data_IF_695982561026
#
_entry.id   IF_695982561026
#
_cell.length_a   1.000
_cell.length_b   1.000
_cell.length_c   1.000
_cell.angle_alpha   90.00
_cell.angle_beta   90.00
_cell.angle_gamma   90.00
#
_symmetry.space_group_name_H-M   'P 1'
#
loop_
_entity.id
_entity.type
_entity.pdbx_description
1 polymer ?
#
# COMPACT_ATOMS: atom_id res chain seq x y z
N UNK A 1 -2.73 -1.80 -36.07
CA UNK A 1 -2.17 -0.57 -35.29
C UNK A 1 -2.03 0.30 -34.33
N UNK A 2 -3.53 0.29 -33.47
CA UNK A 2 -3.90 0.63 -32.55
C UNK A 2 -4.49 0.22 -31.26
N UNK A 3 -3.67 -1.52 -31.69
CA UNK A 3 -3.52 -2.00 -30.03
C UNK A 3 -2.24 -2.06 -29.28
N UNK A 4 -1.00 -1.04 -29.92
CA UNK A 4 0.54 -1.03 -30.28
C UNK A 4 0.28 0.46 -28.93
N UNK A 5 -0.84 0.71 -29.17
CA UNK A 5 -0.43 2.34 -28.34
C UNK A 5 -1.58 2.45 -27.13
N UNK A 6 -2.24 1.74 -26.61
CA UNK A 6 -2.79 1.13 -25.50
C UNK A 6 -1.74 0.81 -24.03
N UNK A 7 -0.89 -0.07 -24.63
CA UNK A 7 -0.09 -1.33 -23.99
C UNK A 7 0.85 -0.37 -23.87
N UNK A 8 1.70 0.53 -24.37
CA UNK A 8 2.45 1.55 -24.14
C UNK A 8 2.27 2.98 -23.41
N UNK A 9 1.01 3.04 -23.12
CA UNK A 9 0.14 4.13 -21.92
C UNK A 9 0.21 3.38 -20.29
N UNK A 10 -0.43 2.11 -20.58
CA UNK A 10 -0.60 1.61 -19.46
C UNK A 10 0.73 0.96 -18.80
N UNK A 11 1.76 0.79 -19.72
CA UNK A 11 2.98 0.15 -18.80
C UNK A 11 3.73 1.60 -18.42
N UNK A 12 3.88 2.87 -19.08
CA UNK A 12 4.18 3.76 -18.64
C UNK A 12 3.63 4.51 -17.12
N UNK A 13 2.16 4.13 -17.27
CA UNK A 13 1.25 4.58 -15.83
C UNK A 13 1.85 4.02 -14.44
N UNK A 14 1.57 2.61 -15.13
CA UNK A 14 2.84 1.53 -13.98
C UNK A 14 3.73 1.85 -13.56
N UNK A 15 4.51 2.50 -14.35
CA UNK A 15 6.18 2.61 -14.06
C UNK A 15 6.22 3.82 -13.73
N UNK A 16 5.47 4.88 -13.49
CA UNK A 16 5.23 6.32 -12.85
C UNK A 16 4.78 5.95 -11.55
N UNK A 17 3.35 5.29 -11.34
CA UNK A 17 3.07 5.09 -10.18
C UNK A 17 3.72 3.85 -9.02
N UNK A 18 4.27 3.00 -9.45
CA UNK A 18 5.55 2.69 -8.48
C UNK A 18 6.46 3.18 -8.13
N UNK A 19 7.10 3.95 -8.58
CA UNK A 19 8.20 5.41 -8.42
C UNK A 19 7.60 6.31 -7.46
N UNK A 20 6.59 7.05 -7.84
CA UNK A 20 6.03 7.56 -7.26
C UNK A 20 5.28 7.11 -5.97
N UNK A 21 4.93 5.62 -5.75
CA UNK A 21 3.98 5.20 -4.53
C UNK A 21 5.34 4.60 -3.82
N UNK A 22 6.59 4.27 -4.52
CA UNK A 22 8.08 3.75 -3.76
C UNK A 22 8.66 5.28 -2.69
N UNK A 23 9.08 5.95 -3.72
CA UNK A 23 9.02 7.18 -3.28
C UNK A 23 8.37 8.05 -2.16
N UNK A 24 7.08 7.75 -1.91
CA UNK A 24 5.83 8.46 -0.83
C UNK A 24 6.46 7.27 0.34
N UNK A 25 6.33 6.06 0.16
CA UNK A 25 6.70 4.92 1.43
C UNK A 25 7.84 5.10 1.88
N UNK A 26 8.79 5.54 0.92
CA UNK A 26 9.91 5.78 2.07
C UNK A 26 10.02 6.71 2.77
N UNK A 27 9.58 8.25 2.48
CA UNK A 27 9.15 8.91 3.96
C UNK A 27 8.29 8.43 4.69
N UNK A 28 6.89 8.08 4.05
CA UNK A 28 6.15 7.11 5.03
C UNK A 28 6.37 6.41 6.33
N UNK A 29 7.17 5.86 5.86
CA UNK A 29 7.86 4.29 6.35
C UNK A 29 8.66 4.97 7.51
N UNK A 30 9.60 5.72 7.04
CA UNK A 30 10.35 6.12 7.61
C UNK A 30 9.94 7.29 8.70
N UNK A 31 9.12 8.20 8.26
CA UNK A 31 8.43 8.73 9.73
C UNK A 31 7.51 8.15 10.66
N UNK A 32 6.85 7.21 10.17
CA UNK A 32 6.56 6.19 10.97
C UNK A 32 7.47 5.38 11.79
N UNK A 33 8.23 4.95 11.37
CA UNK A 33 9.73 4.09 12.31
C UNK A 33 10.33 4.96 13.33
N UNK A 34 10.13 6.62 12.51
CA UNK A 34 10.75 7.67 13.70
C UNK A 34 9.88 7.31 15.06
N UNK A 35 8.39 8.02 14.61
CA UNK A 35 7.93 8.22 15.69
C UNK A 35 7.97 6.96 16.50
N UNK A 36 6.75 5.77 15.68
CA UNK A 36 6.80 4.66 16.91
C UNK A 36 7.87 3.88 17.16
N UNK A 37 9.44 4.00 17.02
CA UNK A 37 10.75 3.49 17.65
C UNK A 37 11.82 4.39 17.90
N UNK A 38 11.80 5.49 17.92
CA UNK A 38 13.07 6.37 18.19
C UNK A 38 11.74 7.65 19.43
N UNK A 39 11.32 7.94 19.21
CA UNK A 39 10.49 9.07 19.40
C UNK A 39 9.61 8.23 21.16
N UNK A 40 8.93 7.47 20.27
CA UNK A 40 8.15 6.65 21.17
C UNK A 40 8.59 5.27 21.88
N UNK A 41 8.80 4.92 23.22
CA UNK A 41 9.58 3.44 23.33
C UNK A 41 8.25 2.60 22.78
N UNK A 42 8.87 1.36 22.55
CA UNK A 42 8.40 0.04 22.13
C UNK A 42 7.46 -0.48 22.45
N UNK A 43 8.28 -0.48 23.66
CA UNK A 43 7.37 -0.99 25.04
C UNK A 43 6.42 -0.83 25.80
N UNK A 44 6.18 0.33 25.04
CA UNK A 44 4.84 1.10 25.45
C UNK A 44 3.75 1.61 24.97
N UNK A 45 3.84 0.79 23.84
CA UNK A 45 3.38 0.83 21.99
C UNK A 45 2.21 -0.29 22.51
N UNK A 46 0.83 0.29 23.28
CA UNK A 46 0.14 -0.64 23.85
C UNK A 46 -1.44 -0.04 22.77
N UNK A 47 -2.47 -0.74 23.23
CA UNK A 47 -3.53 -0.45 22.29
C UNK A 47 -4.05 0.57 22.91
N UNK A 48 -4.31 1.58 24.16
CA UNK A 48 -4.19 2.74 24.19
C UNK A 48 -3.64 3.46 23.33
N UNK A 49 -2.15 3.64 22.94
CA UNK A 49 -1.51 4.51 22.55
C UNK A 49 -1.79 4.23 21.30
N UNK A 50 -2.37 3.28 20.84
CA UNK A 50 -2.95 3.19 19.66
C UNK A 50 -4.32 3.48 18.93
N UNK A 51 -4.88 3.26 20.18
CA UNK A 51 -6.32 4.16 20.14
C UNK A 51 -6.36 6.00 19.87
N UNK A 52 -5.27 6.51 20.70
CA UNK A 52 -4.82 7.80 20.91
C UNK A 52 -4.32 8.20 19.73
N UNK A 53 -3.24 7.45 19.23
CA UNK A 53 -2.78 7.56 17.59
C UNK A 53 -3.55 7.89 16.75
N UNK A 54 -4.76 7.16 16.66
CA UNK A 54 -6.01 6.74 15.56
C UNK A 54 -7.28 8.09 15.65
N UNK A 55 -7.15 8.46 16.74
CA UNK A 55 -7.75 9.64 17.12
C UNK A 55 -7.37 10.93 16.33
N UNK A 56 -6.11 10.77 16.38
CA UNK A 56 -5.42 12.44 16.40
C UNK A 56 -5.70 11.96 14.45
N UNK A 57 -6.04 13.47 13.82
CA UNK A 57 -6.21 13.26 12.28
C UNK A 57 -5.42 13.55 11.64
N UNK A 58 -4.41 13.92 12.45
CA UNK A 58 -3.08 13.93 11.60
C UNK A 58 -2.44 12.40 11.39
N UNK A 59 -2.46 11.99 12.28
CA UNK A 59 -1.51 10.53 12.66
C UNK A 59 -2.69 9.27 11.57
N UNK A 60 -3.69 9.43 11.77
CA UNK A 60 -4.55 8.70 11.18
C UNK A 60 -5.00 8.90 9.53
N UNK A 61 -4.37 10.18 9.61
CA UNK A 61 -4.45 10.79 7.73
C UNK A 61 -2.95 10.08 7.11
N UNK A 62 -1.78 10.04 8.21
CA UNK A 62 -0.67 9.41 7.77
C UNK A 62 -0.01 8.28 7.71
N UNK A 63 -0.89 7.46 8.57
CA UNK A 63 -1.09 5.99 8.61
C UNK A 63 -1.99 5.49 7.91
N UNK A 64 -3.21 6.45 7.14
CA UNK A 64 -3.78 5.75 6.24
C UNK A 64 -3.20 6.23 4.63
N UNK A 65 -2.53 7.07 4.59
CA UNK A 65 -1.98 7.44 3.10
C UNK A 65 -0.90 6.30 3.28
N UNK A 66 0.28 5.92 4.09
CA UNK A 66 0.79 4.82 4.10
C UNK A 66 0.35 3.42 3.55
N UNK A 67 -0.82 3.19 4.34
CA UNK A 67 -1.52 1.95 3.90
C UNK A 67 -1.96 1.75 2.40
N UNK A 68 -2.55 3.12 1.90
CA UNK A 68 -2.86 3.43 0.37
C UNK A 68 -1.55 3.23 -0.47
N UNK A 69 -0.48 3.76 -0.09
CA UNK A 69 0.69 3.63 -0.66
C UNK A 69 1.31 2.42 -0.71
N UNK A 70 1.22 1.47 0.08
CA UNK A 70 1.86 0.23 0.01
C UNK A 70 0.78 -0.56 -0.62
N UNK A 71 -0.52 -0.36 -0.26
CA UNK A 71 -1.67 -1.65 -1.11
C UNK A 71 -1.35 -1.19 -2.65
N UNK A 72 -0.87 0.22 -3.28
CA UNK A 72 -0.99 0.53 -4.61
C UNK A 72 0.43 -0.50 -5.19
N UNK A 73 1.51 0.46 -4.26
CA UNK A 73 2.95 -0.36 -4.89
C UNK A 73 3.09 -1.48 -4.91
N UNK A 74 2.25 -2.42 -3.83
CA UNK A 74 2.46 -4.07 -4.01
C UNK A 74 2.25 -4.29 -5.23
N UNK A 75 0.55 -3.68 -5.35
CA UNK A 75 -0.55 -4.57 -6.13
C UNK A 75 0.40 -4.64 -7.43
N UNK A 76 0.74 -2.72 -8.27
CA UNK A 76 1.08 -2.59 -8.80
C UNK A 76 2.56 -3.29 -9.49
N UNK A 77 3.28 -3.74 -8.08
CA UNK A 77 4.37 -4.02 -8.51
C UNK A 77 4.02 -5.76 -8.64
N UNK A 78 3.32 -6.49 -8.29
CA UNK A 78 2.91 -8.15 -8.85
C UNK A 78 2.21 -8.23 -9.72
N UNK A 79 1.78 -7.31 -10.37
CA UNK A 79 0.36 -7.20 -11.24
C UNK A 79 1.39 -7.28 -12.71
N UNK A 80 2.52 -6.18 -12.47
CA UNK A 80 3.76 -6.48 -13.39
C UNK A 80 4.49 -7.87 -13.26
N UNK A 81 4.78 -8.12 -12.46
CA UNK A 81 5.66 -9.67 -12.41
C UNK A 81 4.33 -10.44 -12.62
N UNK A 82 3.26 -10.53 -12.53
CA UNK A 82 2.43 -11.93 -12.76
C UNK A 82 1.93 -11.48 -14.49
N UNK A 83 2.49 -10.46 -14.67
CA UNK A 83 2.63 -10.01 -16.24
C UNK A 83 3.49 -10.93 -17.10
N UNK A 84 5.10 -10.32 -16.13
CA UNK A 84 5.79 -11.11 -17.12
C UNK A 84 6.10 -12.98 -16.83
N UNK A 85 6.51 -13.26 -15.87
CA UNK A 85 6.48 -14.67 -15.48
C UNK A 85 4.70 -15.72 -15.29
N UNK A 86 4.15 -15.38 -15.26
CA UNK A 86 2.53 -16.07 -14.68
C UNK A 86 2.30 -16.92 -16.31
N UNK A 87 2.78 -16.64 -17.34
CA UNK A 87 2.56 -17.10 -18.60
C UNK A 87 1.13 -17.55 -19.25
N UNK A 88 0.50 -19.09 -18.97
CA UNK A 88 -0.88 -19.08 -19.90
C UNK A 88 -1.59 -18.88 -17.57
N UNK A 89 -0.82 -18.76 -17.06
CA UNK A 89 -1.73 -18.63 -15.49
C UNK A 89 -2.45 -17.14 -15.15
N UNK A 90 -1.71 -16.22 -16.29
CA UNK A 90 -1.50 -14.52 -15.94
C UNK A 90 -3.16 -14.46 -15.37
N UNK A 91 -4.21 -14.43 -16.02
CA UNK A 91 -5.45 -14.10 -15.52
C UNK A 91 -6.10 -14.45 -13.91
N UNK A 92 -5.70 -16.32 -13.87
CA UNK A 92 -6.05 -16.37 -12.69
C UNK A 92 -4.88 -15.65 -11.67
N UNK A 93 -3.77 -15.38 -11.53
CA UNK A 93 -2.83 -14.84 -10.63
C UNK A 93 -3.34 -13.32 -10.53
N UNK A 94 -3.77 -12.62 -11.58
CA UNK A 94 -4.06 -11.29 -11.61
C UNK A 94 -5.98 -11.19 -11.07
N UNK A 95 -6.16 -12.21 -10.81
CA UNK A 95 -7.60 -12.10 -10.36
C UNK A 95 -6.97 -12.14 -8.52
N UNK A 96 -6.53 -13.59 -8.58
CA UNK A 96 -5.72 -13.75 -6.94
C UNK A 96 -5.32 -12.34 -5.94
N UNK A 97 -4.41 -11.58 -6.98
CA UNK A 97 -4.12 -10.61 -6.53
C UNK A 97 -4.90 -9.33 -6.62
N UNK A 98 -6.06 -9.04 -7.15
CA UNK A 98 -7.36 -8.02 -6.68
C UNK A 98 -7.91 -8.93 -5.58
N UNK A 99 -8.51 -10.08 -5.09
CA UNK A 99 -8.78 -10.56 -4.12
C UNK A 99 -7.99 -10.42 -3.09
N UNK A 100 -6.66 -10.49 -3.40
CA UNK A 100 -6.04 -10.24 -1.90
C UNK A 100 -5.66 -8.96 -1.60
N UNK A 101 -5.20 -8.04 -2.80
CA UNK A 101 -5.51 -6.40 -2.27
C UNK A 101 -6.40 -6.25 -1.64
N UNK A 102 -7.76 -6.07 -1.92
CA UNK A 102 -9.14 -5.95 -1.67
C UNK A 102 -9.21 -6.39 -0.13
N UNK A 103 -9.11 -7.76 -0.23
CA UNK A 103 -9.28 -8.03 1.17
C UNK A 103 -8.15 -7.92 2.24
N UNK A 104 -6.43 -6.92 1.97
CA UNK A 104 -6.14 -6.46 2.82
C UNK A 104 -6.60 -5.09 2.85
N UNK A 105 -7.24 -4.07 2.09
CA UNK A 105 -7.58 -2.77 1.69
C UNK A 105 -8.57 -3.05 2.88
N UNK A 106 -9.52 -3.97 2.70
CA UNK A 106 -11.01 -4.03 3.75
C UNK A 106 -10.28 -4.20 5.59
N UNK A 107 -9.38 -5.10 5.37
CA UNK A 107 -8.71 -5.17 7.00
C UNK A 107 -8.28 -4.13 7.33
N UNK A 108 -6.98 -3.48 6.48
CA UNK A 108 -6.18 -2.07 6.74
C UNK A 108 -7.63 -0.85 7.11
N UNK A 109 -8.72 -0.74 6.52
CA UNK A 109 -9.40 0.33 6.44
C UNK A 109 -10.49 0.07 8.26
N UNK A 110 -11.37 -1.20 8.35
CA UNK A 110 -11.48 -1.91 9.58
C UNK A 110 -10.36 -0.79 10.37
N UNK A 111 -9.23 -1.95 10.51
CA UNK A 111 -8.36 -1.62 11.78
C UNK A 111 -8.06 -0.13 11.83
N UNK A 112 -8.09 0.73 10.65
CA UNK A 112 -8.28 1.90 11.04
C UNK A 112 -8.94 2.60 11.75
N UNK A 113 -10.38 2.49 11.47
CA UNK A 113 -11.70 2.95 11.99
C UNK A 113 -12.31 2.12 13.52
N UNK A 114 -11.90 1.00 13.68
CA UNK A 114 -12.35 0.07 14.92
C UNK A 114 -11.14 0.18 16.08
N UNK A 115 -9.98 0.68 15.60
CA UNK A 115 -8.71 0.90 16.62
C UNK A 115 -8.70 2.33 17.13
N UNK A 116 -9.53 3.55 16.81
CA UNK A 116 -9.63 4.61 17.60
C UNK A 116 -9.92 4.87 18.87
#
# INVERSE_FOLDING_TARGET
>A
MTARTSTNRDGVANWILLRLTGVALSVLVLGHFALTHIINDVAETDSAFVADRFGNALFLTWDGAMLVAALVHGAAGLWIIAGEYAGTRRRSWRGSLVALTTAMAVVGIVTLVVAR
#
